data_IF_349522031430
#
_entry.id   IF_349522031430
#
_cell.length_a   1.000
_cell.length_b   1.000
_cell.length_c   1.000
_cell.angle_alpha   90.00
_cell.angle_beta   90.00
_cell.angle_gamma   90.00
#
_symmetry.space_group_name_H-M   'P 1'
#
loop_
_entity.id
_entity.type
_entity.pdbx_description
1 polymer ?
#
# COMPACT_ATOMS: atom_id res chain seq x y z
N UNK A 1 -12.30 35.58 -10.96
CA UNK A 1 -12.64 34.33 -11.36
C UNK A 1 -11.48 33.16 -11.92
N UNK A 2 -11.37 32.12 -11.20
CA UNK A 2 -10.47 31.12 -10.83
C UNK A 2 -10.29 29.79 -12.43
N UNK A 3 -9.46 29.67 -12.75
CA UNK A 3 -9.34 29.81 -13.86
C UNK A 3 -9.91 27.66 -14.53
N UNK A 4 -9.95 27.81 -15.56
CA UNK A 4 -10.62 25.72 -15.59
C UNK A 4 -9.58 25.04 -15.15
N UNK A 5 -8.02 24.98 -14.98
CA UNK A 5 -6.86 23.95 -14.25
C UNK A 5 -7.56 23.88 -12.99
N UNK A 6 -7.77 25.17 -12.05
CA UNK A 6 -8.43 25.35 -10.54
C UNK A 6 -9.42 24.82 -10.55
N UNK A 7 -10.71 25.11 -10.67
CA UNK A 7 -11.87 23.84 -11.09
C UNK A 7 -11.52 22.35 -11.01
N UNK A 8 -10.71 21.68 -12.18
CA UNK A 8 -10.42 20.78 -11.93
C UNK A 8 -9.26 20.43 -10.85
N UNK A 9 -8.46 20.75 -10.38
CA UNK A 9 -7.96 20.53 -8.99
C UNK A 9 -8.81 20.41 -7.89
N UNK A 10 -9.55 21.47 -7.71
CA UNK A 10 -10.95 21.37 -7.25
C UNK A 10 -11.60 20.22 -6.42
N UNK A 11 -12.05 20.37 -7.90
CA UNK A 11 -12.91 18.41 -7.66
C UNK A 11 -11.98 17.53 -7.93
N UNK A 12 -10.86 17.28 -8.03
CA UNK A 12 -10.33 16.20 -7.80
C UNK A 12 -9.43 16.19 -6.10
N UNK A 13 -9.55 17.42 -5.63
CA UNK A 13 -9.72 17.35 -3.97
C UNK A 13 -10.73 17.03 -3.42
N UNK A 14 -11.93 17.42 -3.98
CA UNK A 14 -13.77 16.82 -2.97
C UNK A 14 -13.51 15.72 -3.43
N UNK A 15 -13.22 14.80 -4.85
CA UNK A 15 -13.26 13.47 -4.60
C UNK A 15 -12.49 12.86 -3.96
N UNK A 16 -11.19 13.27 -3.76
CA UNK A 16 -10.09 12.41 -3.06
C UNK A 16 -10.96 12.58 -1.45
N UNK A 17 -11.17 13.57 -1.02
CA UNK A 17 -12.38 13.90 0.45
C UNK A 17 -13.28 12.95 0.23
N UNK A 18 -13.81 12.80 -0.46
CA UNK A 18 -15.25 12.13 -0.37
C UNK A 18 -14.60 10.84 -0.25
N UNK A 19 -13.81 10.19 -1.26
CA UNK A 19 -13.13 8.75 -1.07
C UNK A 19 -12.82 8.81 0.04
N UNK A 20 -12.19 9.59 1.11
CA UNK A 20 -11.45 9.31 2.36
C UNK A 20 -12.59 9.01 3.32
N UNK A 21 -13.72 10.28 3.07
CA UNK A 21 -14.53 10.23 3.89
C UNK A 21 -15.47 8.81 4.21
N UNK A 22 -15.47 8.16 2.98
CA UNK A 22 -16.46 6.99 2.77
C UNK A 22 -15.43 5.42 3.31
N UNK A 23 -14.28 5.89 3.00
CA UNK A 23 -13.27 4.89 3.33
C UNK A 23 -12.92 4.98 5.08
N UNK A 24 -12.70 6.25 5.64
CA UNK A 24 -13.14 6.41 6.79
C UNK A 24 -14.03 5.82 7.65
N UNK A 25 -15.16 5.98 7.16
CA UNK A 25 -16.58 5.67 7.25
C UNK A 25 -16.83 3.64 7.79
N UNK A 26 -16.16 3.43 6.26
CA UNK A 26 -16.40 2.15 6.41
C UNK A 26 -15.52 1.25 6.82
N UNK A 27 -13.92 2.41 7.13
CA UNK A 27 -13.17 1.69 7.93
C UNK A 27 -13.50 1.58 9.65
N UNK A 28 -14.17 2.33 9.79
CA UNK A 28 -15.14 2.63 11.32
C UNK A 28 -15.93 1.74 11.52
N UNK A 29 -16.53 1.54 10.85
CA UNK A 29 -17.60 0.42 11.04
C UNK A 29 -17.12 -0.90 11.14
N UNK A 30 -16.01 -1.59 9.97
CA UNK A 30 -15.30 -2.60 10.27
C UNK A 30 -14.96 -2.88 11.67
N UNK A 31 -14.08 -1.46 12.06
CA UNK A 31 -12.96 -1.62 13.27
C UNK A 31 -14.24 -2.20 14.15
N UNK A 32 -15.51 -1.55 14.54
CA UNK A 32 -16.53 -1.94 15.44
C UNK A 32 -16.55 -3.09 15.82
N UNK A 33 -16.48 -4.21 14.30
CA UNK A 33 -17.13 -5.22 14.48
C UNK A 33 -15.55 -6.05 15.07
N UNK A 34 -14.46 -5.72 15.37
CA UNK A 34 -13.72 -6.89 15.54
C UNK A 34 -13.30 -6.50 17.45
N UNK A 35 -12.87 -8.19 17.38
CA UNK A 35 -12.71 -8.39 19.27
C UNK A 35 -11.13 -7.42 19.19
N UNK A 36 -10.93 -7.51 20.80
CA UNK A 36 -9.22 -6.62 20.80
C UNK A 36 -8.02 -7.76 20.37
N UNK A 37 -8.49 -8.40 20.02
CA UNK A 37 -6.74 -9.21 19.58
C UNK A 37 -7.40 -9.36 18.21
N UNK A 38 -8.73 -9.29 17.77
CA UNK A 38 -8.49 -9.07 16.14
C UNK A 38 -7.73 -7.55 15.97
N UNK A 39 -8.42 -6.91 16.84
CA UNK A 39 -7.65 -5.67 16.50
C UNK A 39 -5.77 -5.62 16.40
N UNK A 40 -5.43 -5.94 17.36
CA UNK A 40 -3.71 -6.31 17.78
C UNK A 40 -3.57 -7.04 16.44
N UNK A 41 -4.51 -8.35 15.80
CA UNK A 41 -3.70 -8.46 14.79
C UNK A 41 -3.26 -7.87 13.57
N UNK A 42 -3.94 -6.85 13.44
CA UNK A 42 -4.12 -5.73 12.60
C UNK A 42 -3.36 -4.61 12.60
N UNK A 43 -2.26 -4.47 13.55
CA UNK A 43 -1.31 -3.70 14.20
C UNK A 43 0.15 -4.18 14.58
N UNK A 44 0.20 -5.80 14.33
CA UNK A 44 1.08 -6.35 15.11
C UNK A 44 1.72 -6.81 14.08
N UNK A 45 3.20 -7.06 13.26
CA UNK A 45 3.44 -7.83 12.24
C UNK A 45 3.73 -8.91 13.28
N UNK A 46 3.83 -9.88 12.23
CA UNK A 46 4.55 -11.70 12.47
C UNK A 46 5.63 -11.48 13.08
N UNK A 47 6.67 -10.23 12.78
CA UNK A 47 8.02 -10.25 13.15
C UNK A 47 8.97 -11.36 12.74
N UNK A 48 10.37 -10.19 12.16
CA UNK A 48 11.35 -10.77 11.71
C UNK A 48 12.18 -12.28 12.39
N UNK A 49 12.30 -13.28 11.34
CA UNK A 49 12.70 -14.22 11.56
C UNK A 49 14.37 -14.69 10.97
N UNK A 50 15.09 -13.38 11.12
CA UNK A 50 16.80 -13.44 9.76
C UNK A 50 16.23 -13.79 8.58
N UNK A 51 17.38 -14.03 7.95
CA UNK A 51 17.98 -13.72 6.92
C UNK A 51 17.18 -14.74 5.93
N UNK A 52 16.53 -15.88 6.43
CA UNK A 52 15.88 -17.38 5.58
C UNK A 52 14.03 -16.76 5.31
N UNK A 53 14.37 -16.62 4.39
CA UNK A 53 13.17 -15.97 3.84
C UNK A 53 11.96 -17.23 4.42
N UNK A 54 10.87 -16.60 4.76
CA UNK A 54 9.61 -18.19 4.63
C UNK A 54 9.37 -17.93 3.79
N UNK A 55 8.66 -19.30 3.26
CA UNK A 55 7.70 -19.55 1.87
C UNK A 55 6.18 -18.99 2.16
N UNK A 56 5.56 -17.92 1.10
CA UNK A 56 4.70 -16.97 1.58
C UNK A 56 4.83 -15.77 1.62
N UNK A 57 5.70 -15.51 3.01
CA UNK A 57 6.10 -14.50 3.80
C UNK A 57 6.87 -13.38 2.59
N UNK A 58 6.66 -11.78 2.99
CA UNK A 58 7.09 -10.27 2.12
C UNK A 58 7.83 -10.27 3.18
N UNK A 59 8.26 -9.20 3.01
CA UNK A 59 10.05 -8.62 3.82
C UNK A 59 8.17 -7.97 5.53
N UNK A 60 7.15 -8.00 5.02
CA UNK A 60 6.44 -7.43 6.29
C UNK A 60 5.17 -8.25 6.33
N UNK A 61 4.30 -8.68 7.03
CA UNK A 61 2.96 -9.16 7.19
C UNK A 61 2.66 -8.82 8.34
N UNK A 62 1.50 -8.39 7.97
CA UNK A 62 0.23 -8.50 9.45
C UNK A 62 -0.73 -9.63 9.55
N UNK A 63 -1.46 -10.35 10.84
CA UNK A 63 -2.28 -11.09 10.29
C UNK A 63 -3.74 -10.90 9.81
N UNK A 64 -4.71 -11.22 9.20
CA UNK A 64 -5.88 -10.94 8.88
C UNK A 64 -6.75 -11.51 9.62
N UNK A 65 -8.12 -11.30 9.46
CA UNK A 65 -9.09 -11.43 10.50
C UNK A 65 -10.13 -12.50 9.52
N UNK A 66 -9.96 -13.70 9.73
CA UNK A 66 -10.73 -14.68 8.73
C UNK A 66 -11.80 -14.41 9.04
N UNK A 67 -13.27 -14.52 10.69
CA UNK A 67 -13.88 -14.63 10.29
C UNK A 67 -14.75 -13.68 10.21
N UNK A 68 -13.78 -12.20 9.29
CA UNK A 68 -14.44 -10.92 8.73
C UNK A 68 -14.32 -10.85 7.39
N UNK A 69 -13.55 -12.09 7.33
CA UNK A 69 -13.01 -12.31 5.53
C UNK A 69 -12.09 -11.65 5.15
N UNK A 70 -11.10 -10.60 6.50
CA UNK A 70 -10.23 -9.29 5.92
C UNK A 70 -8.39 -10.35 5.89
N UNK A 71 -8.50 -10.00 4.41
CA UNK A 71 -7.10 -10.91 4.09
C UNK A 71 -5.72 -9.89 4.79
N UNK A 72 -4.49 -11.40 4.97
CA UNK A 72 -3.50 -10.74 5.38
C UNK A 72 -3.09 -9.42 4.77
N UNK A 73 -2.32 -8.58 5.35
CA UNK A 73 -1.70 -8.06 4.68
C UNK A 73 -0.23 -8.26 4.47
N UNK A 74 0.34 -7.62 2.95
CA UNK A 74 1.30 -7.71 2.59
C UNK A 74 2.40 -6.91 2.17
N UNK A 75 3.55 -6.35 2.73
CA UNK A 75 4.36 -5.40 2.67
C UNK A 75 5.33 -5.63 1.89
N UNK A 76 6.01 -5.20 1.15
CA UNK A 76 6.93 -5.26 -0.17
C UNK A 76 7.91 -4.07 -0.15
N UNK A 77 9.16 -4.36 -0.06
CA UNK A 77 10.26 -3.46 -1.14
C UNK A 77 9.90 -3.26 -2.32
N UNK A 78 10.40 -2.23 -3.22
CA UNK A 78 11.13 -1.14 -2.93
C UNK A 78 9.95 -0.19 -4.29
N UNK A 79 10.54 1.37 -3.45
CA UNK A 79 10.55 2.60 -4.58
C UNK A 79 10.14 2.19 -5.82
N UNK A 80 11.60 1.71 -6.25
CA UNK A 80 12.23 1.38 -8.03
C UNK A 80 11.61 -0.20 -8.47
N UNK A 81 10.15 -0.94 -7.74
CA UNK A 81 9.98 -1.99 -8.40
C UNK A 81 9.58 -3.29 -7.04
N UNK A 82 9.57 -4.62 -7.35
CA UNK A 82 9.21 -5.48 -6.91
C UNK A 82 11.21 -6.33 -6.01
N UNK A 83 11.15 -5.59 -4.69
CA UNK A 83 12.39 -6.39 -4.00
C UNK A 83 12.72 -8.23 -4.30
N UNK A 84 12.95 -8.36 -5.12
CA UNK A 84 12.78 -10.00 -4.73
C UNK A 84 13.59 -10.38 -3.93
N UNK A 85 13.42 -11.24 -2.79
CA UNK A 85 13.72 -11.70 -1.59
C UNK A 85 13.40 -13.79 -1.90
N UNK A 86 13.09 -13.93 -2.87
CA UNK A 86 13.38 -15.19 -3.57
C UNK A 86 14.04 -15.30 -4.44
N UNK A 87 14.66 -16.61 -4.57
CA UNK A 87 15.70 -16.88 -5.82
C UNK A 87 14.61 -17.13 -7.18
N UNK A 88 13.51 -17.53 -6.94
CA UNK A 88 11.94 -18.23 -8.26
C UNK A 88 12.09 -16.74 -8.73
N UNK A 89 11.60 -15.29 -8.37
CA UNK A 89 11.54 -14.47 -8.65
C UNK A 89 12.40 -13.63 -9.01
N UNK A 90 13.66 -13.90 -9.30
CA UNK A 90 14.27 -13.30 -9.83
C UNK A 90 14.13 -13.27 -11.23
N UNK A 91 14.44 -12.12 -12.07
CA UNK A 91 14.37 -12.17 -13.27
C UNK A 91 12.78 -11.94 -14.26
N UNK A 92 11.69 -12.04 -13.38
CA UNK A 92 10.58 -12.09 -13.45
C UNK A 92 9.61 -10.75 -12.95
N UNK A 93 10.64 -9.90 -12.70
CA UNK A 93 10.21 -8.28 -12.34
C UNK A 93 11.34 -7.29 -12.92
N UNK A 94 10.49 -5.88 -13.17
CA UNK A 94 10.73 -4.79 -13.24
C UNK A 94 11.76 -4.15 -12.52
N UNK A 95 12.71 -3.92 -12.86
CA UNK A 95 13.68 -2.73 -12.15
C UNK A 95 13.79 -1.66 -12.55
N UNK A 96 12.66 -0.19 -11.90
CA UNK A 96 12.57 0.75 -12.73
C UNK A 96 13.50 1.54 -12.28
N UNK A 97 13.70 2.66 -12.61
CA UNK A 97 14.42 3.76 -12.59
C UNK A 97 14.26 4.70 -11.26
N UNK A 98 15.77 5.03 -10.61
CA UNK A 98 14.96 5.63 -9.02
C UNK A 98 14.53 6.68 -9.60
N UNK A 99 13.65 6.92 -7.99
CA UNK A 99 12.79 8.41 -8.50
C UNK A 99 13.50 9.62 -8.76
N UNK A 100 14.71 9.99 -8.68
CA UNK A 100 15.73 10.79 -9.09
C UNK A 100 15.92 11.11 -10.20
N UNK A 101 15.94 9.67 -10.94
CA UNK A 101 16.30 9.69 -12.43
C UNK A 101 15.06 10.13 -12.98
N UNK A 102 13.77 9.42 -12.41
CA UNK A 102 12.22 9.75 -13.01
C UNK A 102 12.28 11.68 -12.91
N UNK A 103 12.66 12.20 -11.27
CA UNK A 103 12.57 13.67 -11.62
C UNK A 103 13.13 14.41 -12.52
N UNK A 104 14.17 13.78 -12.54
CA UNK A 104 15.26 14.44 -13.60
C UNK A 104 14.68 14.61 -15.07
N UNK A 105 13.86 13.74 -15.45
CA UNK A 105 12.83 13.91 -16.91
C UNK A 105 12.28 15.18 -16.82
N UNK A 106 11.91 15.90 -15.83
CA UNK A 106 10.67 16.78 -15.89
C UNK A 106 9.30 16.48 -16.45
N UNK A 107 9.46 15.02 -16.63
CA UNK A 107 7.58 14.52 -16.95
C UNK A 107 7.11 14.16 -16.14
N UNK A 108 5.86 14.66 -15.87
CA UNK A 108 4.97 14.35 -14.86
C UNK A 108 4.43 13.23 -15.50
N UNK A 109 4.07 12.91 -17.03
CA UNK A 109 3.30 11.94 -17.15
C UNK A 109 4.04 10.73 -16.98
N UNK A 110 5.46 10.62 -17.01
CA UNK A 110 6.14 9.74 -16.43
C UNK A 110 5.96 9.23 -14.72
N UNK A 111 5.47 10.21 -13.86
CA UNK A 111 5.65 9.59 -12.67
C UNK A 111 3.85 9.88 -11.91
N UNK A 112 3.24 8.73 -12.20
CA UNK A 112 1.41 8.47 -12.62
C UNK A 112 1.07 7.33 -12.85
#
# INVERSE_FOLDING_TARGET
>A
DMGAADWASAQRVQKECTRLAVCGEAAKQLVALLSRDEKLRLVQGVGWRGWVKQPGFYVGNILGVPRLGIPSINMQDAAQGFRTIDPRMVGQVTSWPCALALAASWDPSLAR
#
